data_IF_692650188545
#
_entry.id   IF_692650188545
#
_cell.length_a   1.000
_cell.length_b   1.000
_cell.length_c   1.000
_cell.angle_alpha   90.00
_cell.angle_beta   90.00
_cell.angle_gamma   90.00
#
_symmetry.space_group_name_H-M   'P 1'
#
loop_
_entity.id
_entity.type
_entity.pdbx_description
1 polymer ?
#
# COMPACT_ATOMS: atom_id res chain seq x y z
N UNK A 1 29.95 15.89 8.01
CA UNK A 1 28.70 16.01 7.85
C UNK A 1 28.06 14.26 7.53
N UNK A 2 27.24 13.75 8.43
CA UNK A 2 26.38 12.52 8.47
C UNK A 2 25.41 12.65 7.51
N UNK A 3 26.00 12.23 5.88
CA UNK A 3 25.13 11.90 4.58
C UNK A 3 23.86 11.67 5.28
N UNK A 4 22.75 12.33 4.90
CA UNK A 4 21.24 11.88 4.65
C UNK A 4 21.32 10.48 4.69
N UNK A 5 20.83 9.32 5.63
CA UNK A 5 20.49 8.08 5.34
C UNK A 5 19.17 8.15 4.72
N UNK A 6 19.33 6.70 3.54
CA UNK A 6 18.12 6.89 2.51
C UNK A 6 17.14 6.04 4.06
N UNK A 7 15.85 6.54 3.33
CA UNK A 7 14.71 6.12 3.95
C UNK A 7 13.81 5.46 2.56
N UNK A 8 13.13 4.38 3.42
CA UNK A 8 12.26 3.45 2.15
C UNK A 8 10.92 3.71 2.67
N UNK A 9 9.73 3.96 2.09
CA UNK A 9 8.30 3.19 2.28
C UNK A 9 7.74 2.37 1.23
N UNK A 10 7.57 1.41 1.61
CA UNK A 10 6.96 0.47 0.97
C UNK A 10 5.27 0.77 1.21
N UNK A 11 4.34 0.78 -0.17
CA UNK A 11 3.15 0.74 -0.27
C UNK A 11 2.73 -0.18 -0.85
N UNK A 12 2.14 -1.42 0.60
CA UNK A 12 1.28 -2.97 -0.41
C UNK A 12 0.00 -2.73 -0.51
N UNK A 13 -0.67 -3.43 -1.62
CA UNK A 13 -2.07 -3.84 -2.14
C UNK A 13 -2.32 -5.02 -1.94
N UNK A 14 -3.95 -5.29 -1.84
CA UNK A 14 -4.08 -6.68 -2.23
C UNK A 14 -3.62 -7.29 -3.43
N UNK A 15 -3.58 -8.16 -3.20
CA UNK A 15 -2.74 -8.95 -5.13
C UNK A 15 -3.93 -8.88 -6.43
N UNK A 16 -5.12 -8.97 -5.62
CA UNK A 16 -6.07 -9.39 -6.24
C UNK A 16 -6.66 -8.27 -6.53
N UNK A 17 -6.67 -6.84 -6.14
CA UNK A 17 -7.24 -5.48 -6.60
C UNK A 17 -5.79 -4.82 -7.25
N UNK A 18 -4.70 -5.45 -7.23
CA UNK A 18 -3.51 -4.74 -8.13
C UNK A 18 -3.35 -5.63 -9.25
N UNK A 19 -3.32 -7.01 -9.73
CA UNK A 19 -3.97 -7.76 -10.73
C UNK A 19 -4.76 -7.04 -11.47
N UNK A 20 -6.16 -6.93 -11.08
CA UNK A 20 -7.03 -6.34 -11.36
C UNK A 20 -6.83 -4.93 -12.30
N UNK A 21 -6.16 -3.76 -10.90
CA UNK A 21 -6.01 -2.50 -11.56
C UNK A 21 -5.04 -2.42 -12.58
N UNK A 22 -3.85 -3.27 -12.73
CA UNK A 22 -2.99 -3.58 -13.90
C UNK A 22 -3.41 -4.44 -14.44
N UNK A 23 -4.92 -5.26 -15.42
CA UNK A 23 -5.81 -5.64 -16.19
C UNK A 23 -5.97 -4.33 -16.96
N UNK A 24 -6.87 -3.55 -16.06
CA UNK A 24 -7.60 -2.53 -16.49
C UNK A 24 -6.40 -1.25 -17.41
N UNK A 25 -5.56 -1.28 -16.35
CA UNK A 25 -4.20 -0.29 -16.97
C UNK A 25 -3.85 -0.78 -18.40
N UNK A 26 -4.01 -2.07 -18.72
CA UNK A 26 -3.49 -2.69 -20.22
C UNK A 26 -4.53 -2.53 -21.04
N UNK A 27 -5.89 -1.67 -21.16
CA UNK A 27 -6.85 -1.92 -22.09
C UNK A 27 -7.77 -2.75 -21.62
N UNK A 28 -7.47 -3.70 -20.88
CA UNK A 28 -8.57 -5.06 -21.04
C UNK A 28 -10.03 -4.55 -20.00
N UNK A 29 -11.09 -4.59 -20.72
CA UNK A 29 -12.32 -3.98 -20.44
C UNK A 29 -13.71 -4.91 -19.92
N UNK A 30 -13.72 -6.12 -21.41
CA UNK A 30 -14.60 -7.11 -21.15
C UNK A 30 -14.25 -7.70 -20.19
N UNK A 31 -15.85 -7.76 -19.47
CA UNK A 31 -15.60 -8.34 -17.97
C UNK A 31 -15.43 -10.44 -18.26
N UNK A 32 -15.48 -10.89 -19.19
CA UNK A 32 -15.06 -12.51 -19.17
C UNK A 32 -13.08 -12.23 -19.36
N UNK A 33 -12.81 -11.07 -20.20
CA UNK A 33 -11.51 -10.75 -20.57
C UNK A 33 -10.72 -10.70 -19.43
N UNK A 34 -11.82 -9.75 -18.52
CA UNK A 34 -10.83 -9.24 -17.51
C UNK A 34 -11.02 -10.17 -16.51
N UNK A 35 -11.38 -11.23 -15.90
CA UNK A 35 -11.89 -12.03 -15.32
C UNK A 35 -10.57 -13.09 -15.52
N UNK A 36 -10.93 -13.83 -16.76
CA UNK A 36 -9.92 -14.47 -17.24
C UNK A 36 -8.78 -13.75 -17.25
N UNK A 37 -8.04 -12.73 -17.74
CA UNK A 37 -6.82 -12.23 -17.72
C UNK A 37 -6.22 -12.11 -15.98
N UNK A 38 -7.18 -11.74 -15.09
CA UNK A 38 -6.76 -11.77 -14.13
C UNK A 38 -6.49 -13.24 -13.18
N UNK A 39 -7.36 -14.25 -13.45
CA UNK A 39 -6.91 -15.60 -13.60
C UNK A 39 -5.85 -15.93 -13.54
N UNK A 40 -5.33 -15.84 -15.08
CA UNK A 40 -4.14 -16.64 -15.49
C UNK A 40 -2.63 -15.65 -14.77
N UNK A 41 -2.66 -14.38 -14.50
CA UNK A 41 -1.69 -13.50 -14.00
C UNK A 41 -1.68 -13.16 -12.28
N UNK A 42 -2.66 -13.70 -11.53
CA UNK A 42 -2.99 -13.77 -10.16
C UNK A 42 -1.40 -14.25 -9.35
N UNK A 43 -1.31 -15.63 -9.69
CA UNK A 43 0.32 -16.19 -8.79
C UNK A 43 0.82 -15.12 -9.47
N UNK A 44 1.40 -14.56 -10.65
CA UNK A 44 2.65 -13.89 -10.68
C UNK A 44 2.56 -12.96 -9.99
N UNK A 45 1.15 -11.89 -9.78
CA UNK A 45 1.34 -10.83 -8.80
C UNK A 45 1.30 -11.12 -7.28
N UNK A 46 1.12 -12.57 -7.00
CA UNK A 46 1.00 -12.81 -5.11
C UNK A 46 2.19 -13.07 -5.10
N UNK A 47 2.95 -13.52 -5.55
CA UNK A 47 4.59 -14.07 -6.07
C UNK A 47 5.07 -12.87 -5.70
N UNK A 48 5.15 -11.68 -6.76
CA UNK A 48 5.79 -10.61 -6.59
C UNK A 48 5.32 -9.75 -5.27
N UNK A 49 4.10 -9.80 -4.57
CA UNK A 49 3.99 -9.18 -3.64
C UNK A 49 4.72 -9.75 -2.52
N UNK A 50 4.79 -10.90 -2.14
CA UNK A 50 5.67 -11.77 -1.33
C UNK A 50 6.88 -11.25 -1.23
N UNK A 51 7.55 -11.62 -2.60
CA UNK A 51 9.18 -11.10 -2.94
C UNK A 51 9.50 -9.97 -2.60
N UNK A 52 8.62 -8.81 -2.92
CA UNK A 52 8.71 -7.27 -3.07
C UNK A 52 8.57 -7.24 -1.29
N UNK A 53 7.53 -7.82 0.20
CA UNK A 53 7.18 -7.51 0.86
C UNK A 53 8.65 -8.36 1.48
N UNK A 54 8.77 -9.31 1.17
CA UNK A 54 10.50 -10.30 2.00
C UNK A 54 11.31 -9.46 1.55
N UNK A 55 11.87 -8.92 0.81
CA UNK A 55 12.93 -7.83 0.56
C UNK A 55 13.06 -6.73 1.00
N UNK A 56 11.58 -5.96 1.02
CA UNK A 56 12.04 -4.60 1.39
C UNK A 56 12.24 -4.75 3.56
N UNK A 57 11.48 -6.32 3.88
CA UNK A 57 11.32 -6.32 5.61
C UNK A 57 12.52 -6.85 5.85
N UNK A 58 13.24 -7.82 5.02
CA UNK A 58 14.06 -8.78 5.26
C UNK A 58 15.43 -8.16 4.91
N UNK A 59 15.53 -7.79 3.65
CA UNK A 59 16.63 -7.42 2.82
C UNK A 59 16.92 -6.22 3.24
N UNK A 60 16.48 -5.22 2.42
CA UNK A 60 16.67 -3.94 2.45
C UNK A 60 16.43 -2.85 3.59
N UNK A 61 14.91 -3.79 4.57
CA UNK A 61 14.90 -2.57 5.77
C UNK A 61 16.14 -3.52 6.88
N UNK A 62 17.31 -4.46 6.88
CA UNK A 62 18.18 -4.67 7.72
C UNK A 62 18.99 -3.73 7.42
N UNK A 63 18.94 -3.08 6.89
CA UNK A 63 20.29 -1.50 6.10
C UNK A 63 19.65 -0.43 6.09
N UNK A 64 18.79 -0.17 5.52
CA UNK A 64 17.80 1.24 5.65
C UNK A 64 16.63 1.19 6.85
N UNK A 65 16.39 2.22 7.12
CA UNK A 65 15.08 2.10 7.79
C UNK A 65 14.10 2.42 6.65
N UNK A 66 12.99 0.89 6.58
CA UNK A 66 12.21 0.84 5.94
C UNK A 66 10.77 0.97 6.46
N UNK A 67 9.42 1.71 5.69
CA UNK A 67 8.54 1.69 6.48
C UNK A 67 7.45 1.10 5.78
N UNK A 68 6.37 -0.17 6.45
CA UNK A 68 4.93 -0.47 5.47
C UNK A 68 4.08 0.62 5.51
N UNK A 69 3.05 0.58 4.37
CA UNK A 69 1.92 1.06 4.44
C UNK A 69 1.41 0.54 3.80
N UNK A 70 -0.02 0.30 4.34
CA UNK A 70 -1.37 -0.54 3.74
C UNK A 70 -2.38 0.19 2.56
N UNK A 71 -2.37 0.51 1.36
CA UNK A 71 -3.13 0.92 0.30
C UNK A 71 -4.79 0.98 1.37
N UNK A 72 -5.36 -0.15 1.61
CA UNK A 72 -6.52 -0.01 2.35
C UNK A 72 -6.39 1.09 3.74
N UNK A 73 -5.35 1.00 4.40
CA UNK A 73 -5.51 2.05 5.97
C UNK A 73 -5.14 3.44 5.31
N UNK A 74 -4.42 3.52 4.22
CA UNK A 74 -3.99 4.75 3.38
C UNK A 74 -5.44 5.39 2.34
N UNK A 75 -6.58 4.68 2.51
CA UNK A 75 -8.06 4.60 1.87
C UNK A 75 -9.04 4.97 3.42
N UNK A 76 -8.75 4.46 4.42
CA UNK A 76 -9.94 4.22 4.91
C UNK A 76 -9.57 5.38 6.37
N UNK A 77 -7.84 5.53 6.23
CA UNK A 77 -7.20 6.58 8.05
C UNK A 77 -6.00 7.23 7.24
N UNK A 78 -6.55 7.97 5.99
CA UNK A 78 -5.68 8.90 5.21
C UNK A 78 -4.90 10.00 6.75
N UNK A 79 -5.74 10.61 7.36
CA UNK A 79 -5.06 11.42 8.28
C UNK A 79 -3.95 10.74 9.31
N UNK A 80 -4.18 9.24 9.83
CA UNK A 80 -3.32 8.43 10.74
C UNK A 80 -2.02 8.06 9.91
N UNK A 81 -2.79 7.64 8.79
CA UNK A 81 -1.65 6.77 8.47
C UNK A 81 -0.48 8.26 8.20
N UNK A 82 -0.97 9.38 7.18
CA UNK A 82 -0.32 10.51 7.19
C UNK A 82 0.95 10.61 8.50
N UNK A 83 0.23 11.19 9.65
CA UNK A 83 0.57 11.44 10.97
C UNK A 83 1.71 10.25 11.17
N UNK A 84 1.42 8.83 10.55
CA UNK A 84 2.59 7.56 10.91
C UNK A 84 3.60 7.96 9.88
N UNK A 85 3.79 8.12 8.59
CA UNK A 85 4.73 8.68 7.77
C UNK A 85 5.63 9.94 8.26
N UNK A 86 5.04 11.29 8.94
CA UNK A 86 5.51 12.14 9.10
C UNK A 86 6.33 11.89 10.87
N UNK A 87 5.66 11.00 11.76
CA UNK A 87 6.55 11.23 12.60
C UNK A 87 8.05 10.22 12.46
N UNK A 88 7.71 9.26 11.59
CA UNK A 88 8.71 8.54 10.96
C UNK A 88 10.15 8.66 10.41
N UNK A 89 9.50 9.96 9.28
CA UNK A 89 10.34 11.08 8.38
C UNK A 89 11.24 11.57 9.76
N UNK A 90 10.75 12.41 10.89
CA UNK A 90 10.90 12.88 11.78
C UNK A 90 10.31 14.25 11.69
N UNK A 91 9.32 14.75 10.88
CA UNK A 91 9.01 16.04 10.29
C UNK A 91 8.03 15.68 11.52
N UNK A 92 7.08 17.64 11.74
CA UNK A 92 6.29 18.12 12.23
C UNK A 92 5.40 18.37 11.29
N UNK A 93 4.03 18.39 11.28
CA UNK A 93 3.05 19.15 10.76
C UNK A 93 1.99 19.89 11.22
N UNK A 94 1.60 21.24 11.21
CA UNK A 94 0.07 21.24 11.79
C UNK A 94 -1.03 20.39 11.19
N UNK A 95 -2.32 20.57 12.39
CA UNK A 95 -3.52 19.89 11.56
C UNK A 95 -3.80 20.53 10.44
N UNK A 96 -4.11 21.79 10.30
CA UNK A 96 -4.26 22.38 9.37
C UNK A 96 -3.79 21.71 7.97
N UNK A 97 -2.28 22.25 7.89
CA UNK A 97 -1.60 21.97 6.54
C UNK A 97 -1.96 20.50 6.34
N UNK A 98 -1.92 19.25 7.58
CA UNK A 98 -2.99 17.88 7.04
C UNK A 98 -3.58 17.60 7.11
N UNK A 99 -4.69 18.25 7.39
CA UNK A 99 -5.94 18.43 6.25
C UNK A 99 -6.22 18.93 5.33
N UNK A 100 -5.51 19.85 5.03
CA UNK A 100 -4.96 20.13 3.55
C UNK A 100 -4.42 19.25 3.02
N UNK A 101 -3.01 18.68 2.89
CA UNK A 101 -2.65 17.44 2.40
C UNK A 101 -3.52 16.29 2.35
N UNK A 102 -4.57 16.04 3.29
CA UNK A 102 -4.81 14.80 2.92
C UNK A 102 -6.32 15.17 1.22
N UNK A 103 -6.88 16.59 1.84
CA UNK A 103 -7.60 16.80 0.72
C UNK A 103 -7.20 17.13 -0.62
N UNK A 104 -5.67 17.14 -0.97
CA UNK A 104 -5.21 17.36 -2.13
C UNK A 104 -4.83 15.99 -2.63
N UNK A 105 -4.23 14.91 -2.03
CA UNK A 105 -3.90 13.39 -1.88
C UNK A 105 -5.46 12.34 -2.47
N UNK A 106 -6.47 13.27 -2.03
CA UNK A 106 -7.88 12.31 -2.01
C UNK A 106 -8.20 12.08 -3.60
N UNK A 107 -8.67 10.55 -3.74
CA UNK A 107 -9.07 10.41 -4.85
C UNK A 107 -9.44 11.31 -5.93
N UNK A 108 -11.22 11.76 -5.46
CA UNK A 108 -11.02 12.91 -6.13
C UNK A 108 -10.74 14.05 -6.35
N UNK A 109 -9.51 14.78 -5.90
CA UNK A 109 -8.04 15.85 -6.20
C UNK A 109 -7.16 14.88 -6.80
N UNK A 110 -6.93 13.68 -7.15
CA UNK A 110 -6.05 12.96 -8.01
C UNK A 110 -6.73 12.69 -9.02
N UNK A 111 -8.02 12.21 -8.84
CA UNK A 111 -8.82 12.47 -10.27
C UNK A 111 -9.15 14.07 -11.31
N UNK A 112 -9.26 15.09 -10.76
CA UNK A 112 -8.98 16.26 -11.51
C UNK A 112 -7.85 16.59 -11.62
N UNK A 113 -6.63 16.37 -10.94
CA UNK A 113 -5.15 16.40 -11.40
C UNK A 113 -5.08 15.40 -13.20
N UNK A 114 -5.65 14.83 -12.86
CA UNK A 114 -5.21 13.81 -14.06
C UNK A 114 -6.15 14.50 -15.15
N UNK A 115 -7.24 14.56 -14.82
CA UNK A 115 -8.23 15.57 -15.97
C UNK A 115 -7.39 16.68 -16.72
N UNK A 116 -6.57 17.12 -15.28
CA UNK A 116 -5.79 18.54 -15.69
C UNK A 116 -4.41 18.55 -16.51
N UNK A 117 -4.13 16.95 -16.32
CA UNK A 117 -2.72 17.30 -16.84
C UNK A 117 -1.86 17.04 -16.04
N UNK A 118 -2.13 17.50 -15.03
CA UNK A 118 -1.24 17.90 -13.49
C UNK A 118 -0.31 16.64 -13.02
N UNK A 119 -0.98 15.07 -12.91
CA UNK A 119 0.15 13.84 -12.55
C UNK A 119 1.09 13.90 -12.84
N UNK A 120 2.55 13.67 -12.51
CA UNK A 120 2.98 13.04 -13.30
C UNK A 120 3.54 11.90 -14.06
N UNK A 121 4.07 11.87 -15.33
CA UNK A 121 3.90 11.21 -16.58
C UNK A 121 2.53 11.00 -16.99
N UNK A 122 2.62 9.81 -18.50
CA UNK A 122 1.38 10.05 -19.37
C UNK A 122 -0.10 9.94 -18.59
N UNK A 123 -0.72 11.40 -18.71
CA UNK A 123 -2.21 10.88 -18.22
C UNK A 123 -3.62 10.56 -18.97
N UNK A 124 -4.46 10.00 -18.71
CA UNK A 124 -5.42 8.94 -19.81
C UNK A 124 -7.00 9.33 -19.09
N UNK A 125 -6.84 10.99 -18.63
CA UNK A 125 -8.27 11.02 -18.27
C UNK A 125 -9.86 10.49 -18.48
N UNK A 126 -10.67 9.75 -17.81
CA UNK A 126 -11.69 9.42 -18.58
C UNK A 126 -11.63 7.93 -19.52
N UNK A 127 -10.50 7.30 -19.61
CA UNK A 127 -10.07 6.35 -19.84
C UNK A 127 -10.18 4.59 -19.17
N UNK A 128 -10.27 4.03 -19.84
CA UNK A 128 -10.04 2.78 -18.86
C UNK A 128 -8.76 2.47 -18.16
N UNK A 129 -7.68 2.99 -18.86
CA UNK A 129 -6.10 2.93 -18.42
C UNK A 129 -6.05 4.26 -17.65
N UNK A 130 -6.95 4.86 -17.37
CA UNK A 130 -6.80 5.94 -16.41
C UNK A 130 -5.93 5.45 -15.26
N UNK A 131 -4.44 6.44 -14.75
CA UNK A 131 -4.07 6.20 -13.50
C UNK A 131 -5.30 6.19 -12.53
N UNK A 132 -5.95 7.16 -12.50
CA UNK A 132 -6.98 6.93 -11.49
C UNK A 132 -8.48 7.14 -11.63
N UNK A 133 -8.61 5.33 -11.97
CA UNK A 133 -9.89 5.04 -12.85
C UNK A 133 -10.75 4.52 -11.56
N UNK A 134 -11.55 3.91 -10.65
CA UNK A 134 -11.91 3.55 -9.69
C UNK A 134 -11.73 3.66 -8.47
N UNK A 135 -10.99 3.81 -7.99
CA UNK A 135 -10.25 4.45 -6.42
C UNK A 135 -10.78 3.17 -5.52
N UNK A 136 -10.28 2.98 -4.62
CA UNK A 136 -10.48 1.75 -3.47
C UNK A 136 -10.15 0.65 -3.60
N UNK A 137 -10.19 -0.25 -2.30
CA UNK A 137 -9.97 -1.45 -1.76
C UNK A 137 -10.99 -2.30 -1.86
N UNK A 138 -10.80 -3.81 -2.30
CA UNK A 138 -11.94 -4.90 -1.99
C UNK A 138 -12.84 -4.87 -3.74
N UNK A 139 -12.17 -3.92 -4.84
CA UNK A 139 -13.00 -3.64 -6.17
C UNK A 139 -12.95 -4.58 -6.64
N UNK A 140 -12.25 -6.19 -6.66
CA UNK A 140 -12.25 -7.16 -7.18
C UNK A 140 -13.86 -8.26 -6.91
N UNK A 141 -13.99 -7.32 -5.64
CA UNK A 141 -15.53 -8.56 -5.81
C UNK A 141 -16.45 -8.00 -6.26
N UNK A 142 -16.31 -6.53 -6.78
CA UNK A 142 -17.50 -6.49 -7.21
C UNK A 142 -17.28 -6.64 -9.16
N UNK A 143 -15.95 -7.00 -9.67
CA UNK A 143 -15.59 -7.23 -10.97
C UNK A 143 -14.81 -8.85 -11.53
N UNK A 144 -14.70 -9.83 -10.71
CA UNK A 144 -14.17 -10.91 -10.86
C UNK A 144 -15.37 -11.93 -10.20
N UNK A 145 -15.75 -13.08 -10.82
CA UNK A 145 -16.27 -14.20 -10.36
C UNK A 145 -15.66 -14.96 -9.04
N UNK A 146 -17.01 -15.50 -8.60
CA UNK A 146 -16.09 -16.48 -6.92
C UNK A 146 -15.19 -17.32 -7.41
N UNK A 147 -15.25 -18.01 -8.33
CA UNK A 147 -14.21 -18.83 -8.57
C UNK A 147 -12.99 -18.21 -8.91
N UNK A 148 -12.68 -16.96 -9.60
CA UNK A 148 -11.31 -16.38 -9.91
C UNK A 148 -11.11 -15.96 -8.70
N UNK A 149 -11.85 -14.86 -7.84
CA UNK A 149 -11.43 -14.36 -6.48
C UNK A 149 -11.01 -16.21 -5.59
N UNK A 150 -11.60 -16.98 -5.48
CA UNK A 150 -11.74 -18.00 -4.45
C UNK A 150 -9.78 -19.04 -4.98
N UNK A 151 -9.81 -19.18 -5.92
CA UNK A 151 -8.43 -19.15 -6.90
C UNK A 151 -7.16 -18.41 -6.36
N UNK A 152 -7.07 -17.37 -6.94
CA UNK A 152 -6.34 -16.04 -6.15
C UNK A 152 -6.34 -16.11 -4.27
N UNK A 153 -7.45 -16.41 -3.77
CA UNK A 153 -7.14 -16.22 -2.26
C UNK A 153 -6.29 -17.50 -1.84
N UNK A 154 -6.76 -18.71 -2.49
CA UNK A 154 -5.83 -20.35 -1.87
C UNK A 154 -4.87 -19.96 -2.62
N UNK A 155 -4.05 -19.33 -3.34
CA UNK A 155 -2.97 -18.89 -4.20
C UNK A 155 -2.14 -18.18 -2.62
N UNK A 156 -2.84 -16.85 -2.25
CA UNK A 156 -2.55 -16.14 -0.74
C UNK A 156 -2.05 -16.91 0.16
N UNK A 157 -3.24 -17.76 0.44
CA UNK A 157 -2.74 -18.62 1.65
C UNK A 157 -1.59 -19.76 1.54
N UNK A 158 -0.82 -19.84 0.73
CA UNK A 158 0.34 -20.50 0.02
C UNK A 158 1.49 -19.89 0.03
N UNK A 159 1.24 -18.32 -0.48
CA UNK A 159 2.39 -18.06 -1.06
C UNK A 159 3.03 -15.97 0.08
N UNK A 160 1.81 -15.75 0.44
CA UNK A 160 2.03 -14.94 1.51
C UNK A 160 2.26 -15.50 2.54
N UNK A 161 3.23 -14.03 2.94
CA UNK A 161 2.80 -14.14 4.69
C UNK A 161 2.05 -13.84 5.79
N UNK A 162 2.00 -14.49 6.75
CA UNK A 162 0.59 -14.38 7.68
C UNK A 162 0.17 -12.74 7.84
N UNK A 163 1.28 -11.98 7.88
CA UNK A 163 0.96 -10.53 8.38
C UNK A 163 0.31 -9.67 7.02
N UNK A 164 0.48 -10.14 5.85
CA UNK A 164 -0.20 -9.93 4.79
C UNK A 164 -1.75 -10.69 4.42
N UNK A 165 -1.51 -11.75 4.67
CA UNK A 165 -2.77 -12.73 4.66
C UNK A 165 -3.82 -12.13 5.84
N UNK A 166 -3.43 -11.61 6.97
CA UNK A 166 -4.43 -10.62 7.52
C UNK A 166 -4.79 -9.32 7.49
N UNK A 167 -3.78 -8.60 7.03
CA UNK A 167 -3.65 -7.03 6.10
C UNK A 167 -4.61 -7.43 4.99
N UNK A 168 -4.86 -8.65 4.17
CA UNK A 168 -5.95 -8.56 3.51
C UNK A 168 -7.14 -9.05 3.87
N UNK A 169 -7.30 -10.04 4.79
CA UNK A 169 -8.39 -10.49 5.74
C UNK A 169 -8.81 -11.56 4.76
N UNK A 170 -7.47 -12.60 4.68
CA UNK A 170 -7.95 -13.94 3.96
C UNK A 170 -7.70 -14.73 4.79
N UNK A 171 -7.12 -14.79 5.95
CA UNK A 171 -7.64 -15.43 7.07
C UNK A 171 -7.93 -14.22 8.57
N UNK A 172 -9.02 -14.89 9.47
CA UNK A 172 -9.68 -14.24 10.14
C UNK A 172 -8.55 -13.35 11.26
N UNK A 173 -9.19 -12.14 12.06
CA UNK A 173 -8.37 -11.29 12.82
C UNK A 173 -8.15 -11.81 13.90
N UNK A 174 -7.15 -12.62 14.28
CA UNK A 174 -6.35 -13.26 15.25
C UNK A 174 -5.30 -11.62 15.64
N UNK A 175 -5.59 -11.18 16.41
CA UNK A 175 -5.04 -9.78 17.57
C UNK A 175 -4.67 -8.53 16.73
N UNK A 176 -4.79 -7.32 17.06
CA UNK A 176 -4.43 -6.08 15.98
C UNK A 176 -2.85 -6.13 16.36
N UNK A 177 -2.28 -5.83 15.64
CA UNK A 177 -0.42 -5.98 15.48
C UNK A 177 0.12 -5.04 16.32
N UNK A 178 0.71 -5.97 17.52
CA UNK A 178 1.09 -5.57 18.91
C UNK A 178 2.66 -5.86 18.13
N UNK A 179 2.89 -5.01 17.08
CA UNK A 179 4.27 -5.12 16.91
C UNK A 179 5.41 -4.73 17.65
N UNK A 180 6.44 -5.11 17.68
CA UNK A 180 7.82 -5.10 18.65
C UNK A 180 7.30 -2.70 18.25
N UNK A 181 7.38 -2.58 19.56
CA UNK A 181 7.40 -0.83 19.76
C UNK A 181 8.55 -0.90 18.76
N UNK A 182 8.47 0.41 17.94
CA UNK A 182 9.55 1.17 17.34
C UNK A 182 11.15 1.22 18.29
N UNK A 183 11.61 0.19 18.20
CA UNK A 183 13.31 -0.08 18.73
C UNK A 183 13.44 1.75 17.91
N UNK A 184 13.35 2.55 19.14
CA UNK A 184 14.17 3.65 18.84
C UNK A 184 15.14 3.47 19.45
N UNK A 185 16.43 3.05 18.67
CA UNK A 185 17.98 3.08 18.82
C UNK A 185 18.29 4.54 19.25
N UNK A 186 17.57 5.93 19.80
CA UNK A 186 18.30 6.84 19.50
C UNK A 186 17.37 7.38 21.11
N UNK A 187 16.55 6.73 21.92
CA UNK A 187 16.05 6.80 22.89
C UNK A 187 16.31 5.94 23.34
N UNK A 188 17.47 4.81 24.00
CA UNK A 188 17.88 3.43 25.01
C UNK A 188 18.92 4.26 25.61
N UNK A 189 19.61 5.67 25.19
CA UNK A 189 20.65 6.07 26.00
C UNK A 189 20.39 7.85 26.03
N UNK A 190 19.48 8.55 27.26
CA UNK A 190 19.99 9.72 27.94
C UNK A 190 18.42 9.59 28.89
N UNK A 191 19.00 8.93 30.30
CA UNK A 191 18.53 9.49 31.33
C UNK A 191 18.88 8.52 32.44
N UNK A 192 19.84 8.46 32.89
CA UNK A 192 20.32 8.03 34.37
C UNK A 192 21.55 8.83 34.32
N UNK A 193 21.90 10.19 34.81
CA UNK A 193 22.43 10.96 35.71
C UNK A 193 22.34 12.12 35.77
N UNK A 194 21.83 11.89 37.10
CA UNK A 194 21.34 13.13 38.10
C UNK A 194 22.41 13.85 38.09
N UNK A 195 22.60 14.79 38.05
CA UNK A 195 22.92 15.87 38.82
C UNK A 195 23.18 17.32 38.46
N UNK A 196 22.28 18.27 39.19
CA UNK A 196 22.67 19.64 38.77
C UNK A 196 21.70 20.49 37.82
#
# INVERSE_FOLDING_TARGET
MSGAQRKYIHVVRDPRDSTLSWVHYHGVNDPAEVDQSVRDKCNHFIAWTAFFYHWQMAGYGAVYPSMELFYRRLMDQAPVEYERVLRWLGLRMSAATLKQVVKETDFGAMKRMEKERALPGRNHPGKADAKVRKGGYDTFKGELSNETIQLCTEAMKVMLPERLLRAFQVIDDAEPWKGPAPRNPLLTNSADQDAF
#
